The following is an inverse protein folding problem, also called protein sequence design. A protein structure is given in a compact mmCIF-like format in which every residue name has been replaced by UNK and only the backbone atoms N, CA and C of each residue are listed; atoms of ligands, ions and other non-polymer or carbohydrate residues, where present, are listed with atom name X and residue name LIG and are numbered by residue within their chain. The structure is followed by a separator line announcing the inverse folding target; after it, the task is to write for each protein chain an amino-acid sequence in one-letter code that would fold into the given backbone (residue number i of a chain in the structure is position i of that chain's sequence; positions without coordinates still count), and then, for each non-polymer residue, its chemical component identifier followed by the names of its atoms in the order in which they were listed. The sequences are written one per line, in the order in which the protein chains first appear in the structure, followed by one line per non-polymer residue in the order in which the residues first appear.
data_IF_342793436463
#
_entry.id   IF_342793436463
#
_cell.length_a   1.000
_cell.length_b   1.000
_cell.length_c   1.000
_cell.angle_alpha   90.00
_cell.angle_beta   90.00
_cell.angle_gamma   90.00
#
_symmetry.space_group_name_H-M   'P 1'
#
loop_
_entity.id
_entity.type
_entity.pdbx_description
1 polymer ?
#
# COMPACT_ATOMS: atom_id res chain seq x y z
N UNK A 1 -37.23 19.02 -4.55
CA UNK A 1 -36.11 18.28 -5.57
C UNK A 1 -36.41 16.88 -5.12
N UNK A 2 -36.73 16.02 -5.81
CA UNK A 2 -36.28 14.26 -5.77
C UNK A 2 -35.06 14.02 -4.95
N UNK A 3 -34.91 13.47 -3.65
CA UNK A 3 -33.66 12.95 -3.36
C UNK A 3 -33.18 12.21 -4.02
N UNK A 4 -32.24 12.08 -4.19
CA UNK A 4 -31.01 11.21 -5.11
C UNK A 4 -30.81 9.85 -4.24
N UNK A 5 -31.30 8.90 -5.33
CA UNK A 5 -31.00 7.56 -4.46
C UNK A 5 -29.49 7.25 -3.73
N UNK A 6 -29.61 6.67 -3.06
CA UNK A 6 -28.41 6.31 -1.73
C UNK A 6 -27.22 5.27 -2.82
N UNK A 7 -25.98 5.31 -2.53
CA UNK A 7 -25.18 4.52 -3.28
C UNK A 7 -25.36 3.39 -3.02
N UNK A 8 -24.46 2.18 -3.51
CA UNK A 8 -24.17 0.41 -2.80
C UNK A 8 -23.52 0.71 -2.03
N UNK A 9 -22.54 1.79 -1.52
CA UNK A 9 -20.92 1.72 -0.64
C UNK A 9 -21.49 3.42 0.17
N UNK A 10 -20.49 3.51 1.15
CA UNK A 10 -20.44 4.44 2.00
C UNK A 10 -19.90 5.66 1.71
N UNK A 11 -19.29 5.33 0.16
CA UNK A 11 -18.60 6.26 -0.84
C UNK A 11 -19.25 7.50 -1.28
N UNK A 12 -18.69 9.00 -0.96
CA UNK A 12 -19.15 10.26 -1.50
C UNK A 12 -18.90 10.52 -2.90
N UNK A 13 -19.98 10.13 -3.93
CA UNK A 13 -20.09 10.14 -5.25
C UNK A 13 -20.55 11.22 -6.01
N UNK A 14 -19.93 12.61 -5.88
CA UNK A 14 -19.67 13.70 -6.65
C UNK A 14 -20.42 13.80 -7.80
N UNK A 15 -21.23 14.94 -8.45
CA UNK A 15 -21.86 15.08 -9.77
C UNK A 15 -20.99 16.09 -10.44
N UNK A 16 -19.83 15.30 -11.08
CA UNK A 16 -18.83 16.52 -11.58
C UNK A 16 -19.51 16.51 -13.03
N UNK A 17 -20.20 15.35 -13.64
CA UNK A 17 -20.73 15.41 -15.44
C UNK A 17 -22.12 14.72 -15.39
N UNK A 18 -22.77 15.74 -15.54
CA UNK A 18 -24.65 15.09 -15.83
C UNK A 18 -24.67 13.87 -16.81
N UNK A 19 -25.89 13.16 -17.02
CA UNK A 19 -26.37 12.63 -17.76
C UNK A 19 -27.14 13.32 -19.32
N UNK A 20 -26.35 13.41 -20.30
CA UNK A 20 -26.78 13.95 -21.19
C UNK A 20 -27.40 12.88 -22.05
N UNK A 21 -27.79 11.48 -22.01
CA UNK A 21 -28.50 10.50 -22.56
C UNK A 21 -27.90 9.35 -22.44
N UNK A 22 -29.02 8.46 -22.23
CA UNK A 22 -29.20 6.80 -21.73
C UNK A 22 -29.40 6.12 -22.95
N UNK A 23 -29.04 5.07 -23.44
CA UNK A 23 -29.33 4.00 -24.59
C UNK A 23 -28.87 2.84 -23.57
N UNK A 24 -29.88 2.11 -23.85
CA UNK A 24 -29.50 0.54 -24.00
C UNK A 24 -29.61 -0.35 -24.96
N UNK A 25 -28.85 -1.92 -25.41
CA UNK A 25 -29.70 -2.46 -26.26
C UNK A 25 -29.92 -3.80 -24.95
N UNK A 26 -29.92 -5.46 -25.49
CA UNK A 26 -30.44 -6.07 -24.76
C UNK A 26 -29.78 -6.67 -23.10
N UNK A 27 -28.46 -5.87 -23.00
CA UNK A 27 -27.99 -6.55 -21.42
C UNK A 27 -26.47 -5.51 -21.18
N UNK A 28 -26.53 -4.49 -22.22
CA UNK A 28 -25.93 -3.09 -21.88
C UNK A 28 -26.59 -2.28 -22.16
N UNK A 29 -26.20 -1.13 -20.73
CA UNK A 29 -26.58 -0.13 -20.58
C UNK A 29 -25.53 1.28 -21.58
N UNK A 30 -25.89 2.49 -22.10
CA UNK A 30 -24.72 3.19 -22.30
C UNK A 30 -25.00 4.69 -21.85
N UNK A 31 -24.24 5.66 -21.48
CA UNK A 31 -24.37 7.02 -20.82
C UNK A 31 -23.57 7.35 -21.48
N UNK A 32 -24.30 8.97 -22.14
CA UNK A 32 -23.20 9.63 -22.39
C UNK A 32 -23.13 10.73 -21.52
N UNK A 33 -22.13 11.30 -21.06
CA UNK A 33 -21.80 12.14 -19.73
C UNK A 33 -21.82 13.46 -20.70
N UNK A 34 -22.00 15.10 -19.83
CA UNK A 34 -22.19 16.14 -20.26
C UNK A 34 -20.69 16.93 -20.44
N UNK A 35 -19.68 16.17 -20.35
CA UNK A 35 -18.16 16.35 -21.22
C UNK A 35 -17.58 15.33 -22.32
N UNK A 36 -19.11 15.00 -22.97
CA UNK A 36 -19.08 14.40 -24.06
C UNK A 36 -18.22 12.33 -23.84
N UNK A 37 -18.17 12.27 -22.98
CA UNK A 37 -17.34 10.57 -22.47
C UNK A 37 -18.85 10.14 -22.55
N UNK A 38 -18.30 8.63 -22.89
CA UNK A 38 -19.54 7.52 -22.83
C UNK A 38 -18.93 6.12 -22.17
N UNK A 39 -20.03 6.44 -20.81
CA UNK A 39 -19.49 4.33 -20.20
C UNK A 39 -20.58 3.43 -20.46
N UNK A 40 -20.00 2.35 -20.51
CA UNK A 40 -21.26 1.32 -20.72
C UNK A 40 -20.99 0.42 -19.20
N UNK A 41 -22.33 -0.65 -19.05
CA UNK A 41 -22.29 -1.58 -17.76
C UNK A 41 -23.12 -2.39 -18.50
N UNK A 42 -22.69 -3.92 -18.03
CA UNK A 42 -23.32 -4.63 -18.08
C UNK A 42 -24.87 -4.74 -17.42
N UNK A 43 -25.97 -5.42 -17.54
CA UNK A 43 -27.03 -5.20 -16.75
C UNK A 43 -26.85 -6.06 -15.19
N UNK A 44 -25.97 -7.06 -15.39
CA UNK A 44 -25.99 -8.07 -14.08
C UNK A 44 -25.22 -7.10 -13.00
N UNK A 45 -23.94 -6.31 -13.56
CA UNK A 45 -23.00 -5.44 -12.60
C UNK A 45 -24.32 -4.56 -12.45
N UNK A 46 -25.14 -4.08 -12.62
CA UNK A 46 -25.73 -2.97 -12.61
C UNK A 46 -26.96 -3.41 -11.60
N UNK A 47 -27.79 -4.93 -11.74
CA UNK A 47 -28.94 -5.47 -11.19
C UNK A 47 -28.41 -5.99 -9.96
N UNK A 48 -26.95 -6.20 -9.42
CA UNK A 48 -26.69 -6.57 -8.24
C UNK A 48 -26.33 -5.76 -7.35
N UNK A 49 -25.85 -4.50 -7.89
CA UNK A 49 -25.78 -3.07 -7.39
C UNK A 49 -26.91 -2.22 -7.20
N UNK A 50 -28.37 -2.96 -7.17
CA UNK A 50 -29.45 -2.23 -7.09
C UNK A 50 -29.78 -1.64 -5.88
N UNK A 51 -28.98 -0.36 -5.86
CA UNK A 51 -29.54 0.00 -4.50
C UNK A 51 -30.88 -0.06 -3.71
N UNK A 52 -31.27 -0.99 -3.52
CA UNK A 52 -32.41 -1.69 -2.68
C UNK A 52 -32.60 -2.62 -1.69
N UNK A 53 -33.03 -2.78 -0.63
CA UNK A 53 -33.02 -3.19 0.65
C UNK A 53 -32.65 -4.65 -0.01
N UNK A 54 -33.40 -5.20 -0.73
CA UNK A 54 -33.37 -6.91 -1.06
C UNK A 54 -32.30 -7.36 -1.63
N UNK A 55 -31.28 -6.50 -2.54
CA UNK A 55 -30.32 -6.43 -3.10
C UNK A 55 -29.21 -5.92 -2.29
N UNK A 56 -29.33 -4.55 -1.60
CA UNK A 56 -27.89 -4.34 -0.83
C UNK A 56 -28.46 -4.10 0.46
N UNK A 57 -28.02 -4.38 1.61
CA UNK A 57 -28.19 -4.49 2.89
C UNK A 57 -28.08 -2.56 3.47
N UNK A 58 -29.46 -2.05 3.55
CA UNK A 58 -29.18 0.03 3.60
C UNK A 58 -28.58 0.21 4.95
N UNK A 59 -28.41 -0.39 5.59
CA UNK A 59 -27.13 -0.29 6.74
C UNK A 59 -25.70 -0.74 6.70
N UNK A 60 -25.35 -1.72 5.78
CA UNK A 60 -24.09 -2.81 6.14
C UNK A 60 -23.15 -2.02 4.79
N UNK A 61 -24.14 -1.90 3.45
CA UNK A 61 -23.91 -1.82 2.51
C UNK A 61 -23.75 -3.20 1.71
N UNK A 62 -23.80 -4.49 2.16
CA UNK A 62 -23.17 -5.71 1.80
C UNK A 62 -24.43 -6.31 1.09
N UNK A 63 -23.43 -6.98 -0.72
CA UNK A 63 -25.25 -7.82 -1.05
C UNK A 63 -25.50 -8.77 -0.41
N UNK A 64 -27.04 -8.55 -0.29
CA UNK A 64 -27.70 -9.66 0.18
C UNK A 64 -28.45 -11.01 -0.79
N UNK A 65 -28.46 -10.62 -1.81
CA UNK A 65 -27.97 -11.58 -3.16
C UNK A 65 -26.96 -12.15 -3.87
N UNK A 66 -27.05 -13.52 -3.59
CA UNK A 66 -26.20 -14.19 -4.72
C UNK A 66 -25.79 -13.67 -6.32
N UNK A 67 -24.98 -13.31 -6.76
CA UNK A 67 -24.87 -13.56 -8.09
C UNK A 67 -25.85 -14.18 -8.40
N UNK A 68 -25.30 -15.66 -8.40
CA UNK A 68 -26.39 -16.69 -9.05
C UNK A 68 -27.93 -17.14 -8.74
N UNK A 69 -28.45 -16.00 -8.33
CA UNK A 69 -29.61 -15.92 -7.92
C UNK A 69 -30.43 -15.26 -9.16
N UNK A 70 -29.78 -14.33 -9.48
CA UNK A 70 -30.05 -13.46 -10.47
C UNK A 70 -29.99 -14.05 -12.39
N UNK A 71 -30.74 -13.88 -12.88
CA UNK A 71 -31.06 -14.88 -14.18
C UNK A 71 -29.74 -14.33 -15.27
N UNK A 72 -28.73 -15.28 -15.36
CA UNK A 72 -27.67 -15.07 -16.38
C UNK A 72 -27.96 -14.49 -17.59
N UNK A 73 -29.28 -14.57 -18.04
CA UNK A 73 -29.48 -13.78 -19.45
C UNK A 73 -30.36 -12.65 -18.90
N UNK A 74 -30.51 -11.98 -17.76
CA UNK A 74 -30.57 -10.46 -17.50
C UNK A 74 -30.43 -9.82 -18.15
N UNK A 75 -31.53 -8.89 -18.98
CA UNK A 75 -31.68 -7.80 -19.97
C UNK A 75 -32.06 -6.47 -19.45
N UNK A 76 -32.15 -5.35 -19.96
CA UNK A 76 -32.70 -4.40 -19.59
C UNK A 76 -33.67 -4.03 -20.61
N UNK A 77 -34.65 -3.86 -19.94
CA UNK A 77 -35.91 -3.34 -20.75
C UNK A 77 -36.55 -1.88 -21.09
N UNK A 78 -36.20 -1.15 -20.41
CA UNK A 78 -36.21 0.51 -20.15
C UNK A 78 -34.45 0.96 -19.32
N UNK A 79 -34.14 2.17 -20.07
CA UNK A 79 -33.62 3.03 -19.42
C UNK A 79 -34.12 4.16 -19.71
N UNK A 80 -33.72 5.32 -18.41
CA UNK A 80 -34.32 6.80 -18.66
C UNK A 80 -33.36 7.66 -17.10
N UNK A 81 -33.18 8.72 -17.44
CA UNK A 81 -32.89 9.72 -16.69
C UNK A 81 -34.38 10.16 -15.97
N UNK A 82 -34.39 10.46 -14.40
CA UNK A 82 -35.32 10.68 -13.90
C UNK A 82 -35.49 12.28 -13.72
N UNK A 83 -36.64 13.20 -13.22
CA UNK A 83 -36.87 14.11 -12.81
C UNK A 83 -35.94 15.12 -11.83
N UNK A 84 -35.51 13.89 -11.04
CA UNK A 84 -33.92 13.95 -9.88
C UNK A 84 -32.59 13.85 -10.65
N UNK A 85 -32.10 13.90 -11.87
CA UNK A 85 -31.28 13.22 -12.34
C UNK A 85 -30.71 12.06 -12.31
N UNK A 86 -31.46 10.91 -11.10
CA UNK A 86 -31.17 9.31 -11.15
C UNK A 86 -31.43 9.13 -12.31
N UNK A 87 -30.77 7.87 -13.00
CA UNK A 87 -30.56 6.60 -13.87
C UNK A 87 -31.65 5.49 -13.23
N UNK A 88 -33.16 5.81 -13.89
CA UNK A 88 -33.85 4.73 -14.03
C UNK A 88 -33.93 3.18 -14.92
N UNK A 89 -33.31 1.97 -14.15
CA UNK A 89 -33.45 1.19 -15.15
C UNK A 89 -34.75 0.06 -14.78
N UNK A 90 -35.44 -0.46 -15.72
CA UNK A 90 -36.34 -1.83 -15.41
C UNK A 90 -35.50 -2.92 -16.18
N UNK A 91 -35.31 -3.62 -15.59
CA UNK A 91 -34.77 -5.14 -15.92
C UNK A 91 -35.70 -6.12 -16.18
N UNK A 92 -34.87 -6.90 -17.29
CA UNK A 92 -36.14 -8.13 -17.43
C UNK A 92 -36.98 -9.18 -16.70
N UNK A 93 -36.08 -9.08 -15.31
CA UNK A 93 -36.46 -9.86 -14.16
C UNK A 93 -37.72 -8.99 -13.22
N UNK A 94 -38.28 -8.11 -14.04
CA UNK A 94 -39.38 -6.79 -13.29
C UNK A 94 -38.65 -5.94 -12.25
N UNK A 95 -37.35 -5.86 -11.78
CA UNK A 95 -37.05 -5.18 -10.96
C UNK A 95 -37.24 -4.33 -11.95
N UNK A 96 -37.01 -3.06 -11.04
CA UNK A 96 -36.78 -1.29 -11.59
C UNK A 96 -35.89 -1.00 -10.07
N UNK A 97 -34.37 -0.18 -10.98
CA UNK A 97 -33.33 0.30 -9.90
C UNK A 97 -33.51 1.42 -10.36
N UNK A 98 -32.65 2.55 -9.09
CA UNK A 98 -32.63 4.07 -9.35
C UNK A 98 -30.89 4.19 -8.71
N UNK A 99 -30.52 4.44 -10.14
CA UNK A 99 -29.09 4.73 -9.69
C UNK A 99 -28.73 6.29 -9.79
N UNK A 100 -27.25 6.74 -8.57
CA UNK A 100 -26.98 7.64 -8.48
C UNK A 100 -25.89 8.05 -9.63
N UNK A 101 -25.66 9.07 -10.45
CA UNK A 101 -25.38 9.58 -11.45
C UNK A 101 -23.62 9.69 -10.89
N UNK A 102 -23.33 10.42 -9.82
CA UNK A 102 -22.35 10.21 -9.52
C UNK A 102 -21.23 8.79 -9.48
N UNK A 103 -22.36 8.35 -8.61
CA UNK A 103 -21.90 6.24 -8.55
C UNK A 103 -21.80 5.42 -9.99
N UNK A 104 -22.27 5.58 -11.13
CA UNK A 104 -22.56 5.38 -12.40
C UNK A 104 -20.94 5.62 -12.62
N UNK A 105 -20.92 7.04 -12.79
CA UNK A 105 -19.84 7.72 -12.72
C UNK A 105 -18.16 7.33 -12.64
N UNK A 106 -18.18 7.38 -11.39
CA UNK A 106 -17.21 6.74 -10.89
C UNK A 106 -16.81 5.21 -10.63
N UNK A 107 -17.84 4.33 -11.17
CA UNK A 107 -17.77 3.15 -11.59
C UNK A 107 -17.48 2.70 -12.83
N UNK A 108 -17.39 3.85 -13.39
CA UNK A 108 -16.93 3.75 -15.19
C UNK A 108 -15.63 3.26 -15.67
N UNK A 109 -15.97 2.59 -16.50
CA UNK A 109 -14.65 2.26 -17.00
C UNK A 109 -13.98 3.68 -18.40
N UNK A 110 -12.87 3.93 -18.35
CA UNK A 110 -12.86 5.02 -19.20
C UNK A 110 -11.19 4.43 -19.99
N UNK A 111 -10.94 2.80 -19.59
CA UNK A 111 -9.31 2.68 -20.39
C UNK A 111 -8.48 3.24 -19.42
N UNK A 112 -8.14 3.50 -18.40
CA UNK A 112 -7.61 4.27 -17.92
C UNK A 112 -7.31 3.25 -16.34
N UNK A 113 -6.21 3.26 -15.50
CA UNK A 113 -6.33 3.14 -14.03
C UNK A 113 -5.93 4.12 -13.70
N UNK A 114 -6.44 4.95 -12.60
CA UNK A 114 -6.23 5.51 -12.04
C UNK A 114 -5.78 5.26 -10.34
N UNK A 115 -5.32 4.17 -10.07
CA UNK A 115 -4.79 4.20 -8.79
C UNK A 115 -3.31 4.80 -9.09
N UNK A 116 -3.32 5.31 -8.17
CA UNK A 116 -2.04 6.01 -7.71
C UNK A 116 -0.49 5.41 -7.51
N UNK A 117 0.30 5.65 -8.80
CA UNK A 117 1.41 5.01 -9.07
C UNK A 117 2.40 5.65 -8.07
N UNK A 118 3.31 4.42 -7.75
CA UNK A 118 4.38 5.03 -6.57
C UNK A 118 5.53 6.07 -7.54
N UNK A 119 5.83 6.85 -6.68
CA UNK A 119 6.80 8.20 -7.14
C UNK A 119 8.67 7.14 -6.75
N UNK A 120 9.10 6.93 -8.18
CA UNK A 120 10.38 6.21 -8.01
C UNK A 120 11.50 7.32 -7.15
N UNK A 121 12.09 7.05 -6.69
CA UNK A 121 13.47 8.05 -6.12
C UNK A 121 14.67 6.79 -6.18
N UNK A 122 16.12 8.25 -6.34
CA UNK A 122 17.00 7.52 -6.13
C UNK A 122 17.44 8.61 -4.54
N UNK A 123 18.93 8.14 -4.42
CA UNK A 123 19.01 9.20 -2.83
C UNK A 123 19.60 10.29 -3.30
N UNK A 124 20.19 9.70 -4.60
CA UNK A 124 20.57 11.32 -4.87
C UNK A 124 19.64 12.73 -5.36
N UNK A 125 18.55 11.84 -5.54
CA UNK A 125 17.22 12.86 -6.21
C UNK A 125 16.57 13.17 -4.84
N UNK A 126 16.42 12.23 -4.07
CA UNK A 126 15.88 12.32 -3.24
C UNK A 126 16.76 12.28 -1.75
N UNK A 127 17.49 13.30 -0.86
CA UNK A 127 18.05 12.63 -0.02
C UNK A 127 17.66 12.15 1.04
N UNK A 128 16.59 12.98 1.36
CA UNK A 128 15.38 12.81 2.60
C UNK A 128 14.40 12.48 2.83
N UNK A 129 13.55 12.06 3.55
CA UNK A 129 12.32 11.44 3.61
C UNK A 129 11.42 12.40 3.57
N UNK A 130 10.22 12.57 2.77
CA UNK A 130 9.38 13.36 2.90
C UNK A 130 9.13 13.38 4.47
N UNK A 131 9.10 14.72 4.69
CA UNK A 131 9.04 15.18 6.30
C UNK A 131 7.89 16.26 6.97
N UNK A 132 6.80 16.05 7.75
CA UNK A 132 5.90 16.83 8.53
C UNK A 132 6.31 17.09 9.80
N UNK A 133 5.92 17.94 10.19
CA UNK A 133 5.83 18.20 12.00
C UNK A 133 5.18 17.68 12.53
N UNK A 134 5.54 16.72 13.44
CA UNK A 134 4.93 15.71 14.17
C UNK A 134 3.80 15.56 15.30
N UNK A 135 3.61 16.93 15.68
CA UNK A 135 2.41 17.59 16.40
C UNK A 135 1.49 17.94 16.01
N UNK A 136 1.69 18.93 14.93
CA UNK A 136 0.70 19.40 13.67
C UNK A 136 -0.02 18.34 13.33
N UNK A 137 0.44 16.96 12.82
CA UNK A 137 0.37 15.99 11.81
C UNK A 137 -0.86 14.98 12.89
N UNK A 138 -0.45 15.17 14.15
CA UNK A 138 -1.49 14.34 15.35
C UNK A 138 -2.79 15.22 15.74
N UNK A 139 -3.15 16.81 15.67
CA UNK A 139 -3.84 17.73 15.30
C UNK A 139 -4.04 17.89 14.85
N UNK A 140 -3.94 17.88 13.31
CA UNK A 140 -4.26 18.12 12.10
C UNK A 140 -4.75 16.87 11.40
N UNK A 141 -6.04 16.32 10.81
CA UNK A 141 -6.45 15.42 10.10
C UNK A 141 -6.02 15.83 8.67
N UNK A 142 -5.62 16.56 8.14
CA UNK A 142 -5.47 17.03 7.11
C UNK A 142 -3.62 17.01 6.58
N UNK A 143 -3.04 17.05 7.65
CA UNK A 143 -1.79 16.91 7.45
C UNK A 143 -1.09 15.50 8.08
N UNK A 144 -1.95 14.82 8.73
CA UNK A 144 -1.99 13.38 9.10
C UNK A 144 -2.36 12.91 8.29
N UNK A 145 -3.40 13.02 7.05
CA UNK A 145 -3.19 12.24 5.96
C UNK A 145 -2.46 12.51 4.59
N UNK A 146 -1.37 13.94 4.76
CA UNK A 146 -0.79 14.40 3.54
C UNK A 146 0.82 13.36 3.97
N UNK A 147 0.60 12.85 5.85
CA UNK A 147 1.95 12.01 6.08
C UNK A 147 1.49 11.20 5.52
N UNK A 148 0.13 10.28 5.96
CA UNK A 148 0.30 8.87 4.98
C UNK A 148 -0.02 9.05 3.19
N UNK A 149 -0.34 10.01 2.33
CA UNK A 149 -0.23 10.03 0.67
C UNK A 149 1.08 9.99 0.61
N UNK A 150 1.83 10.56 1.72
CA UNK A 150 3.73 10.47 0.83
C UNK A 150 4.60 9.11 1.23
N UNK A 151 3.69 8.43 2.35
CA UNK A 151 4.42 6.79 2.91
C UNK A 151 3.46 6.53 1.77
N UNK A 152 2.35 6.23 1.61
CA UNK A 152 1.97 5.76 0.15
C UNK A 152 2.69 6.15 -1.23
N UNK A 153 3.22 7.27 -1.09
CA UNK A 153 3.93 7.41 -2.82
C UNK A 153 5.44 7.35 -2.80
N UNK A 154 5.79 7.80 -1.45
CA UNK A 154 7.54 7.52 -1.69
C UNK A 154 7.92 6.01 -1.34
N UNK A 155 6.99 5.51 -0.34
CA UNK A 155 7.07 4.53 0.53
C UNK A 155 7.93 4.46 1.48
N UNK A 156 8.49 5.70 2.17
CA UNK A 156 9.14 5.85 2.91
C UNK A 156 8.20 7.53 3.63
N UNK A 157 8.19 8.23 4.61
CA UNK A 157 7.50 9.48 5.21
C UNK A 157 7.78 9.96 6.78
N UNK A 158 8.18 10.81 7.28
CA UNK A 158 8.90 11.00 8.26
C UNK A 158 8.20 12.28 9.24
N UNK A 159 7.77 11.57 10.40
CA UNK A 159 6.94 13.01 11.73
C UNK A 159 8.31 13.67 12.03
N UNK A 160 8.48 14.61 12.31
CA UNK A 160 9.50 15.07 13.59
C UNK A 160 9.06 16.52 14.44
N UNK A 161 9.95 15.81 15.62
CA UNK A 161 9.58 17.01 16.71
C UNK A 161 8.48 16.04 17.66
N UNK A 162 8.00 14.92 17.24
CA UNK A 162 7.19 14.21 18.78
C UNK A 162 7.95 13.90 19.89
N UNK A 163 6.71 14.30 20.86
CA UNK A 163 6.86 14.40 22.59
C UNK A 163 7.90 12.97 22.90
N UNK A 164 8.65 13.08 24.01
CA UNK A 164 9.16 12.17 24.12
C UNK A 164 8.33 11.70 25.01
N UNK A 165 7.23 10.33 25.45
CA UNK A 165 5.92 10.20 25.32
C UNK A 165 6.17 8.42 25.25
N UNK A 166 5.84 7.33 26.29
CA UNK A 166 5.72 6.66 26.53
C UNK A 166 4.01 5.96 25.84
N UNK A 167 4.07 4.63 24.47
CA UNK A 167 2.88 4.54 24.36
C UNK A 167 2.67 4.82 23.14
N UNK A 168 3.37 6.24 22.47
CA UNK A 168 2.79 7.06 21.66
C UNK A 168 3.39 6.41 20.17
N UNK A 169 4.07 5.61 20.43
CA UNK A 169 4.03 4.72 18.96
C UNK A 169 3.04 4.11 18.53
N UNK A 170 2.50 3.11 19.52
CA UNK A 170 1.00 2.75 19.82
C UNK A 170 0.19 3.51 19.35
N UNK A 171 -0.06 5.11 20.01
CA UNK A 171 -1.01 5.60 20.13
C UNK A 171 -1.12 6.05 18.00
N UNK A 172 -0.30 6.29 17.57
CA UNK A 172 0.00 6.99 15.95
C UNK A 172 -0.29 5.47 15.33
N UNK A 173 0.06 4.57 15.46
CA UNK A 173 -0.03 3.44 14.67
C UNK A 173 -1.33 2.86 14.60
N UNK A 174 -1.93 2.89 15.98
CA UNK A 174 -3.23 2.25 16.02
C UNK A 174 -4.25 3.55 15.38
N UNK A 175 -3.71 4.37 14.85
CA UNK A 175 -4.85 5.87 13.91
C UNK A 175 -4.93 5.27 12.79
N UNK A 176 -4.06 4.75 12.20
CA UNK A 176 -3.96 4.17 11.01
C UNK A 176 -4.70 2.54 10.88
N UNK A 177 -4.18 1.48 11.47
CA UNK A 177 -4.90 0.37 11.68
C UNK A 177 -4.72 -0.57 12.77
N UNK A 178 -5.11 -1.88 12.78
CA UNK A 178 -4.16 -2.79 13.55
C UNK A 178 -2.50 -2.59 13.74
N UNK A 179 -2.10 -2.81 14.62
CA UNK A 179 -0.94 -3.37 14.92
C UNK A 179 -0.58 -5.49 14.26
N UNK A 180 0.38 -4.98 13.65
CA UNK A 180 0.58 -6.55 13.30
C UNK A 180 1.79 -7.33 14.04
N UNK A 181 1.31 -7.87 15.05
CA UNK A 181 2.45 -8.48 15.76
C UNK A 181 3.32 -9.46 15.61
N UNK A 182 4.83 -9.42 15.52
CA UNK A 182 5.98 -10.13 15.39
C UNK A 182 6.22 -11.23 16.54
N UNK A 183 6.89 -12.14 16.16
CA UNK A 183 8.23 -13.21 16.92
C UNK A 183 8.99 -12.04 18.13
N UNK A 184 8.82 -10.72 17.63
CA UNK A 184 9.38 -10.08 18.48
C UNK A 184 8.55 -9.26 19.45
N UNK A 185 6.81 -9.61 19.74
CA UNK A 185 6.32 -9.39 20.20
C UNK A 185 5.53 -7.90 19.55
N UNK A 186 4.56 -6.95 19.81
CA UNK A 186 3.69 -6.37 19.50
C UNK A 186 4.52 -4.98 19.18
N UNK A 187 5.67 -4.75 19.96
CA UNK A 187 6.28 -3.49 19.84
C UNK A 187 7.71 -4.19 20.08
N UNK A 188 8.51 -3.99 19.65
CA UNK A 188 10.47 -4.09 19.92
C UNK A 188 10.98 -3.31 20.40
N UNK A 189 12.12 -3.24 20.75
CA UNK A 189 13.00 -1.81 20.65
C UNK A 189 14.23 -2.38 20.58
N UNK A 190 14.84 -1.29 19.39
CA UNK A 190 16.51 -1.55 18.92
C UNK A 190 17.84 -0.94 20.04
N UNK A 191 17.86 -1.70 20.69
CA UNK A 191 19.46 -1.46 21.79
C UNK A 191 20.31 -2.50 21.50
N UNK A 192 21.55 -2.48 22.03
CA UNK A 192 22.58 -2.94 21.78
C UNK A 192 22.22 -4.24 23.22
N UNK A 193 22.55 -5.69 22.43
CA UNK A 193 22.43 -7.02 23.21
C UNK A 193 23.86 -7.40 23.37
N UNK A 194 24.44 -7.96 24.62
CA UNK A 194 24.99 -8.23 25.40
C UNK A 194 25.15 -9.82 24.10
N UNK A 195 23.95 -10.65 23.94
CA UNK A 195 23.96 -11.95 23.41
C UNK A 195 23.14 -11.92 22.46
N UNK A 196 23.16 -11.19 21.33
CA UNK A 196 22.88 -10.73 19.88
C UNK A 196 21.88 -12.01 19.35
N UNK A 197 20.86 -12.31 18.85
CA UNK A 197 19.91 -13.49 18.40
C UNK A 197 19.83 -12.08 17.11
N UNK A 198 19.81 -11.36 16.54
CA UNK A 198 19.68 -10.66 15.20
C UNK A 198 21.54 -9.56 15.27
N UNK A 199 21.33 -9.68 14.01
CA UNK A 199 22.29 -8.65 13.87
C UNK A 199 21.83 -6.89 13.82
N UNK A 200 20.52 -6.88 14.09
CA UNK A 200 20.05 -5.99 14.11
C UNK A 200 20.19 -4.83 15.55
N UNK A 201 20.65 -6.21 16.44
CA UNK A 201 21.30 -6.04 18.13
C UNK A 201 22.40 -6.09 18.27
N UNK A 202 23.36 -5.45 17.31
CA UNK A 202 25.16 -5.08 16.86
C UNK A 202 25.29 -3.66 16.98
N UNK A 203 26.24 -3.41 16.45
CA UNK A 203 27.32 -2.19 16.36
C UNK A 203 27.27 -1.82 15.29
N UNK A 204 27.30 -3.58 14.28
CA UNK A 204 28.29 -3.18 12.95
C UNK A 204 27.07 -2.64 12.06
N UNK A 205 27.64 -2.19 10.78
CA UNK A 205 27.01 -1.69 9.41
C UNK A 205 25.28 -3.17 9.37
N UNK A 206 24.46 -2.94 9.25
CA UNK A 206 23.57 -3.71 8.85
C UNK A 206 23.14 -3.37 7.27
N UNK A 207 23.22 -4.34 6.47
CA UNK A 207 22.85 -4.49 4.86
C UNK A 207 21.69 -3.84 4.91
N UNK A 208 21.18 -3.58 3.58
CA UNK A 208 19.72 -3.15 3.20
C UNK A 208 19.33 -3.68 3.04
N UNK A 209 17.66 -3.99 3.62
CA UNK A 209 17.41 -5.68 3.50
C UNK A 209 15.62 -5.10 4.19
N UNK A 210 14.39 -6.18 3.70
CA UNK A 210 13.44 -6.26 4.39
C UNK A 210 13.28 -6.81 5.57
N UNK A 211 12.23 -6.68 6.60
CA UNK A 211 12.55 -7.34 7.72
C UNK A 211 11.91 -8.88 7.82
N UNK A 212 11.67 -9.58 8.03
CA UNK A 212 10.95 -10.80 8.15
C UNK A 212 10.80 -11.19 7.21
N UNK A 213 11.13 -11.23 5.83
CA UNK A 213 10.98 -12.22 4.48
C UNK A 213 10.76 -13.54 4.19
N UNK A 214 10.89 -14.25 5.71
CA UNK A 214 10.47 -15.39 5.82
C UNK A 214 9.18 -15.51 6.39
N UNK A 215 8.38 -14.48 6.18
CA UNK A 215 6.67 -15.04 6.73
C UNK A 215 6.01 -14.98 4.83
N UNK A 216 5.04 -15.62 5.37
CA UNK A 216 4.58 -16.32 4.04
C UNK A 216 3.74 -14.86 3.49
N UNK A 217 3.65 -13.70 3.86
CA UNK A 217 3.18 -12.41 4.19
C UNK A 217 3.98 -11.57 4.49
N UNK A 218 5.33 -11.27 3.83
CA UNK A 218 6.06 -9.86 5.05
C UNK A 218 5.62 -9.02 5.28
N UNK A 219 5.69 -8.30 6.39
CA UNK A 219 5.23 -7.40 7.20
C UNK A 219 4.72 -5.99 6.04
N UNK A 220 3.97 -5.38 6.14
CA UNK A 220 3.69 -4.40 5.29
C UNK A 220 4.52 -3.17 5.50
N UNK A 221 4.15 -2.60 6.67
CA UNK A 221 4.87 -1.01 7.06
C UNK A 221 5.45 -1.64 8.57
N UNK A 222 6.75 -0.51 8.53
CA UNK A 222 7.01 -0.37 9.49
C UNK A 222 7.07 0.80 9.96
N UNK A 223 7.52 1.26 11.33
CA UNK A 223 7.28 2.69 11.81
C UNK A 223 8.95 2.23 13.01
N UNK A 224 9.65 3.38 13.05
CA UNK A 224 10.58 3.07 13.67
C UNK A 224 10.74 5.03 14.71
N UNK A 225 10.40 4.74 15.85
CA UNK A 225 10.16 6.41 16.64
C UNK A 225 11.47 6.10 17.62
N UNK A 226 12.01 7.27 17.29
CA UNK A 226 13.74 7.52 18.27
C UNK A 226 13.26 8.23 19.15
N UNK A 227 13.77 7.67 20.50
CA UNK A 227 13.53 8.12 21.98
C UNK A 227 14.62 8.50 22.09
N UNK A 228 16.00 8.16 21.59
CA UNK A 228 17.24 8.86 22.28
C UNK A 228 17.97 8.11 21.01
N UNK A 229 19.13 8.85 20.32
CA UNK A 229 20.25 9.07 20.32
C UNK A 229 21.44 9.64 19.99
N UNK A 230 22.35 9.75 20.89
CA UNK A 230 23.62 10.15 21.04
C UNK A 230 24.88 9.73 20.57
N UNK A 231 24.31 8.56 19.63
CA UNK A 231 25.97 7.86 19.68
C UNK A 231 26.49 8.27 17.72
N UNK A 232 27.22 8.47 17.48
CA UNK A 232 28.43 8.76 16.83
C UNK A 232 27.89 7.90 15.51
N UNK A 233 27.63 8.25 14.43
CA UNK A 233 27.01 7.08 13.50
C UNK A 233 25.83 6.56 13.42
N UNK A 234 25.84 5.67 13.04
CA UNK A 234 24.28 5.08 13.06
C UNK A 234 23.25 5.36 12.03
N UNK A 235 23.47 6.02 11.03
CA UNK A 235 22.58 6.45 10.51
C UNK A 235 21.54 5.81 9.42
N UNK A 236 20.72 5.96 9.46
CA UNK A 236 19.66 5.30 8.39
C UNK A 236 20.19 5.01 6.99
N UNK A 237 19.97 4.11 6.31
CA UNK A 237 19.90 4.07 4.86
C UNK A 237 19.17 3.44 4.43
N UNK A 238 18.38 4.10 3.54
CA UNK A 238 17.02 3.67 2.71
C UNK A 238 17.26 3.61 1.03
N UNK A 239 17.04 2.22 0.44
CA UNK A 239 16.55 2.36 -0.66
C UNK A 239 15.36 2.17 -1.14
N UNK A 240 14.79 2.89 -2.60
CA UNK A 240 13.67 2.38 -3.19
C UNK A 240 14.27 0.94 -3.78
N UNK A 241 13.65 -0.38 -3.41
CA UNK A 241 13.96 -1.15 -4.10
C UNK A 241 12.89 -1.03 -5.68
N UNK A 242 11.74 -0.59 -5.78
CA UNK A 242 11.07 -0.34 -7.08
C UNK A 242 11.72 0.37 -8.34
N UNK A 243 12.99 1.49 -7.46
CA UNK A 243 13.38 2.28 -8.20
C UNK A 243 14.96 1.14 -9.01
N UNK A 244 15.09 0.20 -8.33
CA UNK A 244 16.19 -0.76 -8.30
C UNK A 244 15.94 -1.58 -9.53
N UNK A 245 14.45 -2.33 -8.85
CA UNK A 245 13.76 -3.20 -10.11
C UNK A 245 13.20 -2.49 -11.67
N UNK A 246 12.99 -1.18 -11.45
CA UNK A 246 12.55 -0.56 -12.71
C UNK A 246 14.04 -0.41 -13.58
N UNK A 247 15.00 0.18 -13.41
CA UNK A 247 16.54 0.40 -13.67
C UNK A 247 16.82 -1.14 -14.30
N UNK A 248 16.82 -2.33 -12.99
CA UNK A 248 17.11 -3.28 -14.38
C UNK A 248 16.33 -4.37 -15.22
N UNK A 249 14.50 -3.32 -15.22
CA UNK A 249 13.56 -3.99 -15.96
C UNK A 249 14.72 -2.93 -17.65
N UNK A 250 15.09 -1.59 -17.61
CA UNK A 250 15.51 -1.58 -18.76
C UNK A 250 16.75 -1.60 -19.17
N UNK A 251 17.72 -1.69 -17.73
CA UNK A 251 19.22 -1.83 -18.48
C UNK A 251 19.86 -3.24 -18.75
N UNK A 252 19.11 -4.18 -17.54
CA UNK A 252 19.30 -5.75 -17.81
C UNK A 252 18.19 -6.43 -17.74
N UNK A 253 17.27 -6.28 -18.77
CA UNK A 253 16.71 -7.12 -18.48
C UNK A 253 15.97 -8.90 -18.34
N UNK A 254 17.22 -9.26 -18.32
CA UNK A 254 17.70 -10.74 -18.28
C UNK A 254 17.24 -10.64 -16.80
N UNK A 255 17.84 -10.07 -15.94
CA UNK A 255 17.79 -9.86 -14.75
C UNK A 255 17.01 -9.66 -14.21
N UNK A 256 16.52 -8.71 -14.83
CA UNK A 256 14.91 -8.51 -14.40
C UNK A 256 13.96 -9.67 -14.47
N UNK A 257 14.09 -10.25 -15.23
CA UNK A 257 13.42 -11.11 -15.53
C UNK A 257 13.37 -12.75 -14.26
N UNK A 258 14.94 -12.92 -14.11
CA UNK A 258 15.63 -13.89 -13.20
C UNK A 258 14.83 -13.11 -11.76
N UNK A 259 15.15 -12.04 -11.58
CA UNK A 259 14.21 -11.67 -10.06
C UNK A 259 12.80 -11.58 -9.85
N UNK A 260 11.70 -11.64 -10.68
CA UNK A 260 10.65 -11.88 -10.70
C UNK A 260 10.25 -13.70 -11.32
N UNK A 261 11.23 -14.28 -11.46
CA UNK A 261 10.44 -15.34 -11.88
C UNK A 261 11.18 -16.52 -10.95
N UNK A 262 12.58 -16.52 -10.26
CA UNK A 262 13.34 -17.29 -9.73
C UNK A 262 12.96 -17.46 -8.24
N UNK A 263 12.99 -18.21 -8.11
CA UNK A 263 12.23 -18.61 -5.98
C UNK A 263 13.41 -18.96 -5.17
N UNK A 264 13.16 -18.12 -4.22
CA UNK A 264 14.38 -17.96 -3.41
C UNK A 264 13.47 -18.28 -2.06
N UNK A 265 13.93 -19.44 -1.11
CA UNK A 265 13.70 -19.66 0.41
C UNK A 265 14.30 -18.55 1.54
N UNK A 266 14.03 -18.29 1.90
CA UNK A 266 14.20 -17.07 3.28
C UNK A 266 14.10 -17.94 4.21
N UNK A 267 14.97 -18.24 5.62
CA UNK A 267 14.51 -18.98 6.40
C UNK A 267 15.16 -17.80 7.86
N UNK A 268 14.56 -17.72 9.25
CA UNK A 268 15.22 -17.64 10.63
C UNK A 268 14.78 -18.47 11.50
N UNK A 269 16.52 -19.34 11.64
CA UNK A 269 16.60 -20.58 12.13
C UNK A 269 16.94 -20.46 13.82
N UNK A 270 15.78 -19.53 14.67
CA UNK A 270 16.47 -19.69 15.86
C UNK A 270 16.14 -20.25 16.96
N UNK A 271 16.63 -20.91 17.87
CA UNK A 271 16.48 -21.62 18.93
C UNK A 271 14.90 -21.85 19.06
N UNK A 272 14.24 -21.13 19.02
CA UNK A 272 12.66 -21.32 19.49
C UNK A 272 11.80 -21.65 18.28
N UNK A 273 12.01 -21.00 16.83
CA UNK A 273 11.73 -21.08 16.05
C UNK A 273 12.37 -21.22 14.78
N UNK A 274 11.28 -21.75 13.63
CA UNK A 274 11.99 -21.85 12.29
C UNK A 274 11.08 -21.63 11.15
N UNK A 275 11.13 -20.13 10.97
CA UNK A 275 10.00 -19.72 10.24
C UNK A 275 10.77 -19.77 8.31
N UNK A 276 9.95 -19.96 7.40
CA UNK A 276 10.23 -20.30 6.08
C UNK A 276 9.47 -19.60 5.51
N UNK A 277 10.14 -18.25 4.21
CA UNK A 277 9.19 -18.09 3.51
C UNK A 277 9.94 -18.03 1.70
N UNK A 278 8.93 -18.23 1.04
CA UNK A 278 9.40 -18.59 -0.34
C UNK A 278 8.60 -16.94 -1.16
N UNK A 279 9.75 -16.52 -2.82
CA UNK A 279 8.60 -15.85 -3.30
C UNK A 279 10.36 -15.60 -4.34
N UNK A 280 9.67 -14.92 -5.40
CA UNK A 280 10.64 -14.28 -6.34
C UNK A 280 11.40 -12.50 -5.38
N UNK A 281 12.24 -12.01 -5.91
CA UNK A 281 13.26 -10.83 -4.94
C UNK A 281 12.26 -10.21 -5.37
N UNK A 282 11.59 -9.83 -6.86
CA UNK A 282 10.72 -8.57 -6.98
C UNK A 282 9.27 -9.08 -7.80
N UNK A 283 8.20 -9.03 -6.65
CA UNK A 283 7.07 -9.59 -7.16
C UNK A 283 6.54 -8.06 -8.27
N UNK A 284 5.64 -8.70 -8.86
CA UNK A 284 4.63 -8.25 -9.93
C UNK A 284 3.19 -8.51 -10.00
N UNK A 285 2.39 -7.79 -10.69
CA UNK A 285 1.08 -8.02 -10.77
C UNK A 285 0.89 -8.96 -12.04
N UNK A 286 -0.48 -8.89 -12.77
CA UNK A 286 -0.65 -9.55 -13.85
C UNK A 286 -0.03 -8.73 -15.22
N UNK A 287 -0.17 -7.49 -15.03
CA UNK A 287 0.20 -6.35 -15.85
C UNK A 287 1.93 -6.20 -15.80
N UNK A 288 2.67 -6.72 -15.17
CA UNK A 288 3.78 -6.62 -15.24
C UNK A 288 4.39 -5.49 -14.25
N UNK A 289 3.05 -4.57 -13.26
CA UNK A 289 3.60 -3.66 -12.25
C UNK A 289 4.08 -4.18 -10.68
N UNK A 290 5.62 -3.61 -10.79
CA UNK A 290 5.66 -3.94 -9.03
C UNK A 290 4.86 -4.09 -7.93
N UNK A 291 4.81 -4.80 -7.26
CA UNK A 291 3.50 -4.83 -6.29
C UNK A 291 4.48 -5.18 -4.59
N UNK A 292 5.39 -5.79 -4.76
CA UNK A 292 6.56 -6.11 -3.99
C UNK A 292 8.02 -6.23 -3.94
N UNK A 293 8.53 -6.59 -2.65
CA UNK A 293 10.30 -7.22 -3.02
C UNK A 293 10.40 -7.99 -1.92
N UNK A 294 11.18 -8.99 -2.09
CA UNK A 294 11.64 -10.19 -0.45
C UNK A 294 13.36 -10.33 -1.39
N UNK A 295 13.62 -9.12 -0.20
CA UNK A 295 15.29 -9.23 -0.34
C UNK A 295 15.83 -9.14 0.85
N UNK A 296 16.58 -9.79 1.45
CA UNK A 296 17.01 -10.03 2.95
C UNK A 296 18.37 -10.92 2.51
N UNK A 297 19.33 -10.52 2.67
CA UNK A 297 21.02 -10.91 2.06
C UNK A 297 21.58 -12.14 3.34
N UNK A 298 20.98 -11.23 4.82
CA UNK A 298 21.26 -12.91 5.72
C UNK A 298 20.56 -13.71 5.83
N UNK A 299 19.30 -13.66 5.18
CA UNK A 299 18.33 -14.52 5.87
C UNK A 299 17.51 -15.54 4.86
N UNK A 300 18.65 -15.01 3.25
CA UNK A 300 18.45 -16.05 2.40
C UNK A 300 19.01 -17.31 2.88
N UNK A 301 18.17 -18.66 2.20
CA UNK A 301 18.62 -19.81 2.72
C UNK A 301 19.50 -20.03 0.97
N UNK A 302 20.30 -21.46 0.74
CA UNK A 302 21.22 -21.85 -0.02
C UNK A 302 20.03 -21.85 -1.32
N UNK A 303 20.18 -21.24 -2.63
CA UNK A 303 19.34 -21.57 -3.55
C UNK A 303 19.07 -22.97 -4.12
N UNK A 304 18.41 -23.58 -3.87
CA UNK A 304 18.04 -25.52 -4.34
C UNK A 304 17.60 -25.20 -5.73
N UNK A 305 18.24 -25.35 -6.97
CA UNK A 305 17.83 -25.41 -8.27
C UNK A 305 18.87 -25.94 -9.18
N UNK A 306 18.74 -26.73 -10.69
CA UNK A 306 19.58 -26.66 -11.15
C UNK A 306 20.38 -25.64 -11.72
N UNK A 307 21.82 -26.12 -11.78
CA UNK A 307 23.41 -24.85 -11.91
C UNK A 307 22.48 -24.33 -13.08
N UNK A 308 22.11 -24.28 -14.02
CA UNK A 308 22.03 -23.12 -15.02
C UNK A 308 21.07 -22.18 -14.52
N UNK A 309 20.05 -22.74 -13.44
CA UNK A 309 19.20 -21.84 -12.67
C UNK A 309 19.76 -21.03 -11.43
N UNK A 310 20.70 -21.58 -11.00
CA UNK A 310 21.48 -21.32 -9.48
C UNK A 310 22.40 -20.12 -10.51
N UNK A 311 23.09 -20.26 -11.63
CA UNK A 311 23.63 -19.15 -12.06
C UNK A 311 23.44 -18.02 -12.72
N UNK A 312 21.95 -17.74 -13.27
CA UNK A 312 21.04 -16.37 -13.72
C UNK A 312 20.50 -16.03 -12.38
N UNK A 313 20.19 -16.86 -11.80
CA UNK A 313 19.44 -16.18 -10.04
C UNK A 313 20.48 -15.51 -9.32
N UNK A 314 21.87 -16.41 -9.60
CA UNK A 314 22.81 -15.56 -8.65
C UNK A 314 23.48 -14.55 -9.24
N UNK A 315 23.25 -14.21 -10.68
CA UNK A 315 24.09 -12.82 -11.50
C UNK A 315 22.62 -11.93 -11.06
N UNK A 316 21.22 -12.59 -11.37
CA UNK A 316 20.71 -11.51 -11.17
C UNK A 316 20.37 -10.48 -9.81
N UNK A 317 20.39 -11.37 -8.55
CA UNK A 317 20.39 -10.94 -7.08
C UNK A 317 21.30 -10.23 -6.72
N UNK A 318 22.61 -10.68 -7.25
CA UNK A 318 24.40 -9.19 -7.36
C UNK A 318 24.36 -8.24 -8.25
N UNK A 319 23.37 -7.84 -9.55
CA UNK A 319 23.04 -6.79 -10.25
C UNK A 319 22.26 -6.30 -9.04
N UNK A 320 20.81 -6.96 -8.13
CA UNK A 320 20.09 -6.27 -7.40
C UNK A 320 21.10 -5.57 -6.18
N UNK A 321 21.99 -6.47 -5.73
CA UNK A 321 22.66 -6.35 -4.49
C UNK A 321 23.72 -5.03 -4.90
N UNK A 322 23.91 -4.92 -5.99
CA UNK A 322 25.18 -3.83 -6.41
C UNK A 322 24.88 -2.45 -6.21
N UNK A 323 23.43 -2.42 -6.91
CA UNK A 323 22.64 -1.04 -7.21
C UNK A 323 22.23 -0.85 -5.46
N UNK A 324 21.72 -2.08 -4.99
CA UNK A 324 21.22 -1.63 -3.35
C UNK A 324 22.32 -0.90 -2.61
N UNK A 325 23.79 -1.31 -3.25
CA UNK A 325 25.02 -0.86 -2.28
C UNK A 325 25.29 0.18 -3.12
N UNK A 326 25.30 0.80 -4.04
CA UNK A 326 25.48 2.24 -5.23
C UNK A 326 24.81 2.92 -3.62
N UNK A 327 25.82 3.99 -3.67
CA UNK A 327 25.54 5.69 -2.62
C UNK A 327 24.24 6.31 -3.20
N UNK A 328 24.36 5.98 -4.82
CA UNK A 328 23.68 6.86 -5.72
C UNK A 328 21.94 6.66 -5.43
N UNK A 329 22.02 5.16 -5.23
CA UNK A 329 20.74 4.62 -4.81
C UNK A 329 19.99 5.11 -3.10
N UNK A 330 21.10 5.21 -2.55
CA UNK A 330 21.04 5.20 -0.69
C UNK A 330 20.46 6.90 -0.33
N UNK A 331 19.49 6.58 0.44
CA UNK A 331 18.89 8.04 1.42
C UNK A 331 19.80 7.58 2.36
N UNK A 332 20.40 8.52 2.98
CA UNK A 332 21.21 8.38 4.12
C UNK A 332 20.64 9.70 5.03
N UNK A 333 20.57 8.96 6.12
CA UNK A 333 20.37 10.41 7.05
C UNK A 333 19.97 10.44 8.29
N UNK A 334 20.77 10.97 9.60
CA UNK A 334 20.65 10.73 10.94
C UNK A 334 19.26 10.72 11.69
N UNK A 335 18.71 9.86 12.69
CA UNK A 335 17.47 9.62 13.20
C UNK A 335 17.81 10.68 14.52
N UNK A 336 16.98 11.79 14.33
CA UNK A 336 17.29 12.74 15.84
C UNK A 336 15.95 12.67 17.06
N UNK A 337 16.28 11.95 17.88
CA UNK A 337 14.76 12.19 18.99
C UNK A 337 13.97 12.96 18.81
N UNK A 338 12.58 11.75 18.48
CA UNK A 338 11.58 12.77 18.21
C UNK A 338 10.73 12.74 16.70
N UNK A 339 11.97 11.90 16.21
CA UNK A 339 11.85 11.69 14.93
C UNK A 339 10.82 10.05 14.81
N UNK A 340 9.47 9.87 14.11
CA UNK A 340 9.05 9.24 13.73
C UNK A 340 9.43 8.26 12.11
N UNK A 341 10.24 7.74 12.11
CA UNK A 341 10.16 7.13 10.69
C UNK A 341 9.04 5.89 10.25
N UNK A 342 8.33 6.03 9.22
CA UNK A 342 7.45 5.07 8.54
C UNK A 342 7.49 4.68 7.05
N UNK A 343 7.81 3.10 7.17
CA UNK A 343 8.67 3.36 5.64
C UNK A 343 7.96 1.56 5.44
N UNK A 344 7.50 1.70 3.69
CA UNK A 344 7.12 0.29 3.05
C UNK A 344 7.92 -0.61 2.99
N UNK A 345 7.80 -2.01 4.16
CA UNK A 345 8.81 -2.63 4.34
C UNK A 345 8.74 -3.60 3.21
N UNK A 346 7.81 -3.41 2.08
CA UNK A 346 7.92 -4.43 0.79
C UNK A 346 8.27 -3.48 -0.52
N UNK A 347 8.81 -2.27 -0.30
CA UNK A 347 9.35 -1.72 -1.32
C UNK A 347 10.96 -0.75 -0.67
N UNK A 348 11.08 -0.25 0.68
CA UNK A 348 11.94 0.26 0.76
C UNK A 348 12.84 -0.40 1.56
N UNK A 349 13.76 -0.92 0.82
CA UNK A 349 14.94 -1.37 2.14
C UNK A 349 15.26 -0.51 2.68
N UNK A 350 15.81 -1.07 4.10
CA UNK A 350 16.15 -0.65 5.32
C UNK A 350 17.55 -0.67 5.58
N UNK A 351 18.74 -0.10 6.37
CA UNK A 351 19.69 -0.77 6.78
C UNK A 351 20.62 0.41 7.51
N UNK A 352 21.29 0.80 8.13
CA UNK A 352 21.93 1.34 9.03
C UNK A 352 23.41 1.56 8.64
N UNK A 353 24.22 2.17 9.25
CA UNK A 353 25.57 2.65 9.43
C UNK A 353 26.16 2.10 10.48
N UNK A 354 27.11 1.59 10.69
CA UNK A 354 28.16 1.35 12.23
C UNK A 354 27.83 2.70 12.89
N UNK A 355 27.88 1.91 14.04
CA UNK A 355 28.51 3.48 14.73
C UNK A 355 29.47 2.69 15.91
N UNK A 356 29.67 3.78 17.03
CA UNK A 356 29.86 3.38 18.21
C UNK A 356 29.40 3.10 19.15
N UNK A 357 29.62 2.17 19.81
CA UNK A 357 28.85 1.83 21.25
C UNK A 357 29.18 2.23 22.44
N UNK A 358 30.31 2.83 22.56
CA UNK A 358 30.62 3.74 23.93
C UNK A 358 30.55 5.14 23.54
N UNK A 359 30.28 5.68 24.68
CA UNK A 359 29.90 7.25 24.87
C UNK A 359 28.27 8.03 24.46
N UNK A 360 27.46 6.78 23.81
CA UNK A 360 26.35 7.49 23.36
C UNK A 360 25.17 6.25 23.64
N UNK A 361 24.03 6.88 23.79
CA UNK A 361 22.28 5.94 23.87
C UNK A 361 22.10 5.94 22.15
N UNK A 362 21.57 4.65 22.18
CA UNK A 362 20.62 4.36 21.17
C UNK A 362 19.18 3.75 21.53
N UNK A 363 17.98 4.17 21.50
CA UNK A 363 16.84 3.57 22.34
C UNK A 363 15.66 3.97 20.97
N UNK A 364 15.41 3.19 20.31
CA UNK A 364 14.59 3.29 19.16
C UNK A 364 13.67 1.99 19.21
N UNK A 365 12.07 2.36 19.15
CA UNK A 365 11.10 1.73 19.48
C UNK A 365 10.38 1.28 18.08
N UNK A 366 9.76 0.40 17.71
CA UNK A 366 9.60 -0.54 16.73
C UNK A 366 8.14 -1.08 16.51
N UNK A 367 7.48 -0.72 15.47
CA UNK A 367 6.32 -1.43 15.03
C UNK A 367 5.75 -2.10 14.04
N UNK A 368 5.38 -2.84 13.21
CA UNK A 368 4.47 -3.06 12.27
C UNK A 368 3.22 -3.21 12.21
N UNK A 369 2.71 -2.48 11.23
CA UNK A 369 1.29 -2.98 10.53
C UNK A 369 1.25 -3.33 9.08
N UNK A 370 -0.03 -3.61 8.36
CA UNK A 370 -0.12 -3.81 6.96
C UNK A 370 -0.64 -2.93 6.15
N UNK A 371 -0.12 -2.64 4.40
CA UNK A 371 -0.22 -1.72 3.99
C UNK A 371 -2.04 -1.43 3.77
N UNK A 372 -2.59 -2.64 4.18
CA UNK A 372 -4.20 -2.66 3.92
C UNK A 372 -5.05 -1.68 4.92
N UNK A 373 -3.93 -1.21 5.82
CA UNK A 373 -5.07 -0.51 6.90
C UNK A 373 -4.07 0.91 6.22
N UNK A 374 -2.60 0.99 5.66
CA UNK A 374 -2.59 2.62 4.91
C UNK A 374 -3.87 2.97 3.77
N UNK A 375 -3.78 2.00 2.94
CA UNK A 375 -5.10 2.36 1.82
C UNK A 375 -6.18 2.77 2.64
N UNK A 376 -6.52 1.90 3.44
CA UNK A 376 -8.12 2.26 4.18
C UNK A 376 -8.05 3.07 4.69
N UNK A 377 -7.10 3.87 5.65
CA UNK A 377 -7.08 5.14 6.62
C UNK A 377 -7.04 6.51 5.39
N UNK A 378 -6.17 6.43 4.13
CA UNK A 378 -5.96 7.06 3.47
C UNK A 378 -7.79 7.46 2.84
N UNK A 379 -8.48 6.51 2.20
CA UNK A 379 -9.58 6.35 1.59
C UNK A 379 -10.40 6.84 2.52
N UNK A 380 -10.41 6.29 3.85
CA UNK A 380 -11.43 7.11 4.93
C UNK A 380 -11.16 8.10 5.01
N UNK A 381 -9.73 8.78 5.34
CA UNK A 381 -9.87 10.12 5.47
C UNK A 381 -10.20 11.26 4.44
N UNK A 382 -10.08 10.96 3.16
CA UNK A 382 -10.28 11.37 2.09
C UNK A 382 -11.96 11.69 1.60
N UNK A 383 -12.53 10.23 1.86
CA UNK A 383 -14.08 10.45 2.19
C UNK A 383 -14.87 11.32 2.97
N UNK A 384 -14.17 11.39 3.82
CA UNK A 384 -14.48 12.45 5.26
C UNK A 384 -14.56 13.73 4.86
N UNK A 385 -13.40 14.46 4.46
CA UNK A 385 -13.39 15.36 3.88
C UNK A 385 -13.71 15.76 2.68
N UNK A 386 -14.26 15.22 1.40
CA UNK A 386 -15.07 15.40 0.38
C UNK A 386 -16.59 15.57 1.09
N UNK A 387 -17.08 14.66 2.05
CA UNK A 387 -18.29 15.12 2.66
C UNK A 387 -18.42 16.32 3.23
N UNK A 388 -17.26 16.70 3.75
CA UNK A 388 -17.01 18.22 4.46
C UNK A 388 -17.56 19.46 3.86
N UNK A 389 -16.74 19.27 2.22
CA UNK A 389 -16.38 20.11 1.74
C UNK A 389 -18.05 20.21 0.71
N UNK A 390 -19.03 19.11 0.95
CA UNK A 390 -20.17 19.09 0.33
C UNK A 390 -21.17 19.04 1.20
N UNK A 391 -21.34 19.91 2.84
CA UNK A 391 -21.89 20.12 3.76
C UNK A 391 -21.76 21.71 3.88
#
# INVERSE_FOLDING_TARGET
MTELPWTPDFDTWPILHTVMAVTHNKDVLSITWSDGATSQYHALLLRENSPDPETIHPKAREMCVSPSAIDGDLGIRSARVDAGGAVAIDFTDSKTSLFHPGWLRGIAWFGADDTPRPILWRGEDQPEPPSFDGPEALSNPRIFLQWLEALRDYGVARLRGLPQQDGLLEQIVTRIGPVRESNFGRQYTLEIKDDPDSQAFTSDMLLQHIDLPTRETPFGLQFLYTRDNTTTGGEGIYVDAYRIAEDLRVDEPAHFHSLTTDIWEYSNRARGSDYRGWGPVVETDETGGITGVRYNTFLRAPLRAPVHIQRRAYQAYRAFCERAQDPRYMMVFRYEPGDLLAFDNRRALHGRAGYEAKGGTRFIEGIYSDRDELHSRIRTLQRQFRAEAQS
#
